data_IF_741939597707
#
_entry.id   IF_741939597707
#
_cell.length_a   1.000
_cell.length_b   1.000
_cell.length_c   1.000
_cell.angle_alpha   90.00
_cell.angle_beta   90.00
_cell.angle_gamma   90.00
#
_symmetry.space_group_name_H-M   'P 1'
#
loop_
_entity.id
_entity.type
_entity.pdbx_description
1 polymer ?
#
# COMPACT_ATOMS: atom_id res chain seq x y z
N UNK A 1 -10.58 10.06 -71.54
CA UNK A 1 -10.93 11.09 -70.15
C UNK A 1 -11.34 10.71 -69.12
N UNK A 2 -10.84 10.85 -67.96
CA UNK A 2 -11.39 10.03 -66.84
C UNK A 2 -11.44 10.89 -66.17
N UNK A 3 -12.69 10.68 -65.16
CA UNK A 3 -13.24 11.48 -64.08
C UNK A 3 -12.13 11.85 -63.31
N UNK A 4 -12.20 13.30 -62.49
CA UNK A 4 -11.34 13.59 -61.09
C UNK A 4 -12.18 13.26 -59.79
N UNK A 5 -11.73 12.68 -59.61
CA UNK A 5 -12.52 12.21 -58.00
C UNK A 5 -11.96 11.14 -57.00
N UNK A 6 -11.59 10.15 -57.60
CA UNK A 6 -11.20 8.65 -57.04
C UNK A 6 -9.71 8.92 -56.14
N UNK A 7 -9.06 9.57 -56.30
CA UNK A 7 -7.57 9.58 -55.42
C UNK A 7 -7.97 10.48 -53.98
N UNK A 8 -9.12 11.22 -54.05
CA UNK A 8 -8.70 11.87 -52.66
C UNK A 8 -9.31 11.03 -51.79
N UNK A 9 -10.23 9.78 -51.92
CA UNK A 9 -10.68 9.06 -50.83
C UNK A 9 -10.01 8.30 -50.17
N UNK A 10 -8.61 7.13 -51.41
CA UNK A 10 -8.09 6.10 -50.73
C UNK A 10 -6.56 6.89 -49.57
N UNK A 11 -6.45 8.35 -49.72
CA UNK A 11 -5.39 8.87 -48.68
C UNK A 11 -6.26 9.48 -47.14
N UNK A 12 -7.33 9.92 -47.26
CA UNK A 12 -8.46 9.94 -45.76
C UNK A 12 -8.65 8.76 -45.37
N UNK A 13 -8.10 7.51 -45.70
CA UNK A 13 -8.97 6.54 -44.85
C UNK A 13 -7.72 6.05 -44.06
N UNK A 14 -6.35 6.20 -44.03
CA UNK A 14 -5.29 6.35 -44.11
C UNK A 14 -4.90 6.85 -42.38
N UNK A 15 -5.43 7.47 -42.27
CA UNK A 15 -5.42 8.80 -40.93
C UNK A 15 -6.04 8.65 -39.74
N UNK A 16 -7.00 7.53 -39.89
CA UNK A 16 -8.42 7.32 -39.01
C UNK A 16 -7.64 6.47 -37.84
N UNK A 17 -6.41 5.58 -37.87
CA UNK A 17 -6.36 4.40 -37.10
C UNK A 17 -4.97 4.36 -36.42
N UNK A 18 -5.14 5.82 -35.62
CA UNK A 18 -4.00 6.29 -35.04
C UNK A 18 -4.43 5.59 -33.40
N UNK A 19 -4.53 4.50 -33.04
CA UNK A 19 -4.66 4.34 -31.76
C UNK A 19 -4.12 4.53 -30.87
N UNK A 20 -3.90 5.46 -30.08
CA UNK A 20 -3.14 5.88 -29.14
C UNK A 20 -3.03 5.06 -27.80
N UNK A 21 -2.82 4.07 -27.96
CA UNK A 21 -2.58 3.57 -26.74
C UNK A 21 -1.83 4.24 -25.21
N UNK A 22 -2.46 4.74 -24.71
CA UNK A 22 -2.23 5.68 -23.48
C UNK A 22 -1.57 4.48 -22.81
N UNK A 23 -0.31 4.78 -21.67
CA UNK A 23 0.05 3.88 -21.03
C UNK A 23 -1.03 3.50 -20.24
N UNK A 24 -1.33 2.37 -19.86
CA UNK A 24 -2.22 2.23 -18.15
C UNK A 24 -1.33 2.57 -16.97
N UNK A 25 -1.08 3.61 -16.68
CA UNK A 25 -0.62 3.67 -15.29
C UNK A 25 -0.86 3.01 -14.76
N UNK A 26 -0.53 2.05 -13.90
CA UNK A 26 -0.32 0.82 -13.08
C UNK A 26 -0.66 1.18 -11.73
N UNK A 27 -1.72 2.60 -11.46
CA UNK A 27 -1.71 2.78 -10.17
C UNK A 27 -1.74 1.79 -9.12
N UNK A 28 -0.61 2.14 -8.39
CA UNK A 28 0.03 1.64 -6.69
C UNK A 28 -1.84 1.72 -6.11
N UNK A 29 -2.50 1.04 -5.08
CA UNK A 29 -3.42 1.19 -4.73
C UNK A 29 -2.92 1.93 -3.23
N UNK A 30 -3.15 3.53 -3.61
CA UNK A 30 -3.26 4.82 -3.37
C UNK A 30 -4.26 5.33 -2.13
N UNK A 31 -4.56 5.54 -1.06
CA UNK A 31 -5.86 6.10 -0.06
C UNK A 31 -5.60 7.24 0.54
N UNK A 32 -5.89 7.96 0.19
CA UNK A 32 -6.03 9.46 0.70
C UNK A 32 -6.68 10.40 1.68
N UNK A 33 -6.55 10.89 2.54
CA UNK A 33 -7.58 11.90 3.47
C UNK A 33 -6.76 12.73 3.82
N UNK A 34 -7.41 13.75 3.55
CA UNK A 34 -6.56 15.31 3.87
C UNK A 34 -5.90 15.52 3.35
N UNK A 35 -4.36 15.47 4.20
CA UNK A 35 -2.84 15.65 3.70
C UNK A 35 -2.28 14.00 4.29
N UNK A 36 -2.90 13.48 4.58
CA UNK A 36 -2.55 11.87 4.98
C UNK A 36 -2.46 10.89 3.26
N UNK A 37 -1.57 10.00 2.75
CA UNK A 37 -1.34 9.69 1.94
C UNK A 37 -0.77 7.91 2.34
N UNK A 38 -1.86 6.58 2.17
CA UNK A 38 -1.75 5.57 2.51
C UNK A 38 -1.12 5.12 1.11
N UNK A 39 0.05 4.27 0.90
CA UNK A 39 0.43 3.51 -0.79
C UNK A 39 1.10 2.38 -0.23
N UNK A 40 0.68 1.27 -0.88
CA UNK A 40 1.17 0.21 -1.25
C UNK A 40 0.89 -1.01 0.02
N UNK A 41 -0.70 -0.78 0.53
CA UNK A 41 -1.07 -1.48 1.54
C UNK A 41 -1.07 -2.86 1.31
N UNK A 42 0.13 -3.78 2.30
CA UNK A 42 -0.01 -5.31 1.69
C UNK A 42 0.38 -6.18 2.90
N UNK A 43 -0.14 -7.18 2.69
CA UNK A 43 -0.06 -8.59 4.13
C UNK A 43 0.89 -9.68 3.18
N UNK A 44 1.56 -10.64 4.23
CA UNK A 44 2.69 -11.63 3.83
C UNK A 44 1.15 -12.90 3.78
N UNK A 45 0.53 -13.99 3.29
CA UNK A 45 0.66 -15.24 3.37
C UNK A 45 0.96 -15.74 4.88
N UNK A 46 0.17 -16.21 5.22
CA UNK A 46 -0.05 -16.72 6.47
C UNK A 46 0.10 -18.81 6.69
N UNK A 47 1.06 -18.90 7.42
CA UNK A 47 1.08 -20.53 7.60
C UNK A 47 -0.22 -20.80 7.91
N UNK A 48 -0.76 -22.04 7.51
CA UNK A 48 -2.35 -22.64 7.90
C UNK A 48 -2.66 -22.70 9.12
N UNK A 49 -1.87 -22.34 10.29
CA UNK A 49 -2.18 -22.59 12.07
C UNK A 49 -1.58 -21.11 12.71
N UNK A 50 -1.49 -20.44 11.68
CA UNK A 50 -0.91 -19.54 12.71
C UNK A 50 -2.14 -18.21 12.93
N UNK A 51 -2.25 -17.87 14.03
CA UNK A 51 -2.88 -16.85 14.58
C UNK A 51 -2.34 -15.48 14.79
N UNK A 52 -1.36 -15.57 14.09
CA UNK A 52 -0.62 -14.00 13.95
C UNK A 52 -0.12 -13.82 12.19
N UNK A 53 -0.60 -12.44 11.62
CA UNK A 53 -0.21 -11.74 10.61
C UNK A 53 0.63 -10.48 10.75
N UNK A 54 0.80 -10.09 9.52
CA UNK A 54 1.52 -8.73 9.90
C UNK A 54 0.98 -7.72 8.44
N UNK A 55 0.53 -6.24 8.42
CA UNK A 55 0.94 -5.83 7.57
C UNK A 55 1.44 -4.96 7.50
N UNK A 56 1.58 -4.10 6.51
CA UNK A 56 2.80 -3.18 5.82
C UNK A 56 2.14 -2.10 4.41
N UNK A 57 2.33 -0.71 5.12
CA UNK A 57 2.09 -0.10 3.86
C UNK A 57 3.16 1.26 3.71
N UNK A 58 3.42 2.16 3.23
CA UNK A 58 3.78 3.42 3.49
C UNK A 58 2.59 4.86 3.96
N UNK A 59 2.75 5.56 4.62
CA UNK A 59 2.22 6.52 5.16
C UNK A 59 3.29 7.96 5.19
N UNK A 60 2.57 9.16 3.97
CA UNK A 60 2.91 10.27 3.60
C UNK A 60 2.21 10.91 4.40
N UNK A 61 2.97 12.04 5.00
CA UNK A 61 2.00 13.41 5.58
C UNK A 61 2.21 14.40 4.46
N UNK A 62 1.22 15.06 3.67
CA UNK A 62 1.98 16.25 2.97
C UNK A 62 1.78 17.60 3.98
N UNK A 63 0.72 17.60 4.86
CA UNK A 63 0.80 18.63 5.50
C UNK A 63 1.86 19.58 6.22
N UNK A 64 1.46 20.45 6.86
CA UNK A 64 2.35 21.31 7.48
C UNK A 64 2.71 20.87 8.81
N UNK A 65 1.67 20.53 9.52
CA UNK A 65 1.18 19.76 11.18
C UNK A 65 1.67 18.28 10.75
N UNK A 66 2.03 17.64 12.41
CA UNK A 66 2.56 16.38 12.70
C UNK A 66 1.20 15.87 12.71
N UNK A 67 0.95 14.65 12.50
CA UNK A 67 -0.49 13.62 12.61
C UNK A 67 0.07 12.34 13.34
N UNK A 68 -1.09 11.65 14.44
CA UNK A 68 -0.58 10.67 15.15
C UNK A 68 -1.23 9.56 14.36
N UNK A 69 -1.29 7.96 13.95
CA UNK A 69 -2.08 6.94 13.75
C UNK A 69 -2.17 6.42 14.81
N UNK A 70 -3.53 6.87 15.51
CA UNK A 70 -3.49 6.04 17.01
C UNK A 70 -4.02 4.66 17.13
N UNK A 71 -4.79 3.90 16.17
CA UNK A 71 -5.49 2.74 16.65
C UNK A 71 -5.60 2.10 15.14
N UNK A 72 -5.24 1.37 14.93
CA UNK A 72 -5.63 0.55 13.72
C UNK A 72 -7.03 -0.40 14.19
N UNK A 73 -8.21 -0.38 13.39
CA UNK A 73 -9.34 -0.82 13.42
C UNK A 73 -9.63 -2.19 12.50
N UNK A 74 -9.92 -3.52 12.84
CA UNK A 74 -9.85 -4.33 12.01
C UNK A 74 -10.82 -5.71 12.22
N UNK A 75 -11.99 -5.74 11.13
CA UNK A 75 -12.69 -6.63 11.41
C UNK A 75 -12.84 -8.08 12.12
N UNK A 76 -13.67 -8.50 13.15
CA UNK A 76 -12.98 -9.46 14.25
C UNK A 76 -13.17 -11.06 12.83
N UNK A 77 -13.96 -11.04 11.60
CA UNK A 77 -13.63 -12.07 10.78
C UNK A 77 -12.31 -12.50 10.09
N UNK A 78 -11.35 -11.58 10.17
CA UNK A 78 -9.93 -10.96 9.58
C UNK A 78 -8.88 -11.44 10.93
N UNK A 79 -8.92 -10.44 12.10
CA UNK A 79 -8.40 -10.72 13.02
C UNK A 79 -9.22 -10.07 14.28
N UNK A 80 -8.47 -10.43 15.79
CA UNK A 80 -9.51 -10.40 16.90
C UNK A 80 -8.78 -8.49 17.27
N UNK A 81 -7.46 -8.64 17.15
CA UNK A 81 -6.63 -7.07 17.28
C UNK A 81 -6.11 -7.25 15.88
N UNK A 82 -5.24 -5.29 16.08
CA UNK A 82 -4.42 -5.30 15.15
C UNK A 82 -3.29 -3.99 16.13
N UNK A 83 -2.44 -3.89 16.22
CA UNK A 83 -1.45 -3.34 16.91
C UNK A 83 -0.27 -2.90 15.95
N UNK A 84 0.51 -1.58 16.17
CA UNK A 84 1.50 -1.08 16.11
C UNK A 84 2.41 -1.79 16.51
N UNK A 85 3.76 -1.90 16.03
CA UNK A 85 5.18 -2.23 16.39
C UNK A 85 6.20 -1.54 15.22
N UNK A 86 6.90 -1.44 16.49
CA UNK A 86 8.50 -1.34 15.81
C UNK A 86 9.47 -1.63 16.60
N UNK A 87 10.50 -1.75 15.77
CA UNK A 87 11.62 -3.07 15.98
C UNK A 87 12.90 -2.10 16.34
N UNK A 88 13.24 -2.09 17.33
CA UNK A 88 14.67 -1.11 18.44
C UNK A 88 15.52 -2.04 18.20
N UNK A 89 16.53 -1.71 17.74
CA UNK A 89 18.10 -2.00 17.75
C UNK A 89 18.86 -1.72 19.02
N UNK A 90 19.14 -2.85 19.74
CA UNK A 90 19.59 -2.62 21.00
C UNK A 90 20.85 -3.69 20.85
N UNK A 91 22.15 -3.33 20.23
CA UNK A 91 23.48 -3.63 19.78
C UNK A 91 22.97 -4.39 18.69
N UNK A 92 23.57 -6.13 19.12
CA UNK A 92 23.00 -7.06 18.03
C UNK A 92 21.80 -7.92 18.36
N UNK A 93 20.60 -6.74 19.09
CA UNK A 93 19.22 -7.67 19.58
C UNK A 93 18.45 -6.88 18.60
N UNK A 94 17.47 -7.66 17.70
CA UNK A 94 16.77 -6.45 17.51
C UNK A 94 15.22 -7.07 18.44
N UNK A 95 14.50 -6.19 18.80
CA UNK A 95 13.18 -6.47 20.09
C UNK A 95 12.06 -5.75 19.03
N UNK A 96 11.05 -6.72 18.53
CA UNK A 96 9.56 -5.93 18.55
C UNK A 96 9.11 -4.90 20.55
N UNK A 97 9.07 -3.82 19.73
CA UNK A 97 8.33 -3.12 20.42
C UNK A 97 6.60 -2.52 20.19
N UNK A 98 5.58 -2.56 21.21
CA UNK A 98 3.99 -2.60 20.67
C UNK A 98 4.36 -0.78 20.59
N UNK A 99 3.44 -0.08 20.46
CA UNK A 99 3.73 1.48 20.37
C UNK A 99 2.24 1.90 20.48
N UNK A 100 2.20 1.88 21.86
CA UNK A 100 0.88 2.53 22.63
C UNK A 100 0.66 3.88 22.69
N UNK A 101 0.89 4.87 22.22
CA UNK A 101 1.06 6.51 22.29
C UNK A 101 0.93 6.72 21.15
N UNK A 102 0.73 5.97 19.80
CA UNK A 102 0.49 6.49 18.57
C UNK A 102 2.14 6.60 18.01
N UNK A 103 1.59 6.07 16.92
CA UNK A 103 2.77 6.02 15.95
C UNK A 103 2.93 7.79 14.95
N UNK A 104 3.95 8.51 15.33
CA UNK A 104 4.32 9.96 14.89
C UNK A 104 4.39 9.79 13.48
N UNK A 105 3.68 10.61 12.51
CA UNK A 105 3.45 10.97 11.18
C UNK A 105 4.33 12.59 11.15
N UNK A 106 4.90 12.74 10.56
CA UNK A 106 6.21 14.38 11.11
C UNK A 106 5.18 14.79 9.92
N UNK A 107 5.14 16.19 9.79
CA UNK A 107 4.93 17.19 8.30
C UNK A 107 5.77 17.01 7.54
N UNK A 108 5.31 16.69 6.25
CA UNK A 108 6.06 16.73 5.22
C UNK A 108 7.46 15.28 4.77
N UNK A 109 6.75 14.27 5.78
CA UNK A 109 7.56 13.18 5.62
C UNK A 109 6.48 11.87 4.99
N UNK A 110 7.40 10.84 5.16
CA UNK A 110 6.91 9.73 4.67
C UNK A 110 7.56 8.56 6.07
N UNK A 111 6.61 7.97 6.08
CA UNK A 111 6.76 6.64 7.36
C UNK A 111 6.54 5.51 6.81
N UNK A 112 7.92 4.35 6.76
CA UNK A 112 7.32 3.43 6.20
C UNK A 112 7.13 1.87 7.20
N UNK A 113 6.03 1.19 7.02
CA UNK A 113 5.61 -0.25 7.78
C UNK A 113 6.25 -0.78 6.74
N UNK A 114 7.53 -1.91 7.22
CA UNK A 114 7.91 -2.58 6.28
C UNK A 114 8.83 -3.88 7.34
N UNK A 115 8.78 -4.65 6.90
CA UNK A 115 9.68 -6.12 7.27
C UNK A 115 11.04 -5.23 7.87
N UNK A 116 11.01 -5.90 8.84
CA UNK A 116 12.52 -5.49 10.02
C UNK A 116 12.32 -3.77 10.29
N UNK A 117 11.33 -3.53 9.86
CA UNK A 117 11.13 -1.92 10.57
C UNK A 117 9.69 -1.77 11.48
N UNK A 118 9.03 -1.03 11.37
CA UNK A 118 7.41 -0.59 11.97
C UNK A 118 6.61 -1.70 11.23
N UNK A 119 5.42 -2.31 11.58
CA UNK A 119 5.02 -2.99 11.23
C UNK A 119 3.65 -2.75 11.62
N UNK A 120 2.61 -3.40 11.00
CA UNK A 120 0.89 -3.95 11.89
C UNK A 120 1.10 -5.38 12.43
N UNK A 121 0.93 -5.78 13.31
CA UNK A 121 0.80 -6.99 14.15
C UNK A 121 -0.82 -7.14 14.22
N UNK A 122 -1.11 -8.37 13.09
CA UNK A 122 -2.64 -8.94 13.19
C UNK A 122 -2.71 -10.01 14.78
N UNK A 123 -3.56 -9.87 15.52
CA UNK A 123 -3.59 -11.08 16.21
C UNK A 123 -4.73 -11.98 16.22
N UNK A 124 -4.89 -12.95 16.70
CA UNK A 124 -6.07 -14.17 16.98
C UNK A 124 -6.84 -13.93 15.22
N UNK A 125 -6.18 -14.58 13.82
CA UNK A 125 -6.29 -14.60 12.92
C UNK A 125 -7.74 -15.94 12.75
N UNK A 126 -8.67 -15.74 12.50
CA UNK A 126 -9.55 -17.04 12.70
C UNK A 126 -9.45 -17.95 11.42
N UNK A 127 -8.42 -17.89 10.81
CA UNK A 127 -8.40 -18.11 9.50
C UNK A 127 -6.57 -17.45 8.64
N UNK A 128 -5.90 -18.58 8.27
CA UNK A 128 -4.98 -18.64 7.56
C UNK A 128 -5.37 -17.18 6.06
N UNK A 129 -4.32 -15.98 6.05
CA UNK A 129 -4.48 -15.24 5.15
C UNK A 129 -3.78 -15.78 4.16
N UNK A 130 -4.33 -16.16 2.62
CA UNK A 130 -3.90 -17.08 1.26
C UNK A 130 -3.23 -15.53 0.13
N UNK A 131 -2.97 -15.94 -0.32
CA UNK A 131 -2.13 -15.19 -1.62
C UNK A 131 -3.66 -14.82 -2.66
N UNK A 132 -3.67 -13.40 -2.90
CA UNK A 132 -4.92 -12.64 -3.21
C UNK A 132 -6.14 -12.91 -2.69
N UNK A 133 -5.72 -12.87 -1.08
CA UNK A 133 -6.99 -12.66 -0.55
C UNK A 133 -6.60 -10.71 -0.19
N UNK A 134 -7.78 -10.44 0.26
CA UNK A 134 -8.18 -8.89 0.06
C UNK A 134 -8.65 -8.58 1.53
N UNK A 135 -8.61 -7.63 2.34
CA UNK A 135 -9.59 -7.50 3.09
C UNK A 135 -9.34 -5.83 4.22
N UNK A 136 -10.20 -4.83 4.45
CA UNK A 136 -10.12 -3.35 4.80
C UNK A 136 -10.05 -3.24 6.25
N UNK A 137 -8.79 -2.92 6.74
CA UNK A 137 -9.08 -1.90 8.03
C UNK A 137 -8.91 -0.85 7.81
N UNK A 138 -9.26 0.05 8.86
CA UNK A 138 -9.68 1.57 9.15
C UNK A 138 -8.16 2.21 10.40
N UNK A 139 -7.61 2.86 9.64
CA UNK A 139 -6.39 3.77 10.08
C UNK A 139 -6.45 4.62 10.82
N UNK A 140 -7.35 4.61 12.20
CA UNK A 140 -7.53 6.18 13.17
C UNK A 140 -6.32 7.06 12.98
N UNK A 141 -6.46 8.39 12.35
CA UNK A 141 -5.20 9.13 12.73
C UNK A 141 -5.91 10.37 13.84
N UNK A 142 -5.41 11.33 14.41
CA UNK A 142 -5.94 11.65 15.14
C UNK A 142 -6.32 13.47 14.71
N UNK A 143 -5.52 13.76 13.55
CA UNK A 143 -6.10 14.91 12.46
C UNK A 143 -6.89 14.60 11.23
N UNK A 144 -6.34 13.64 10.29
CA UNK A 144 -6.56 13.08 9.17
C UNK A 144 -8.11 12.37 9.54
N UNK A 145 -8.03 11.55 10.54
CA UNK A 145 -9.32 10.95 10.86
C UNK A 145 -9.51 9.46 10.47
N UNK A 146 -10.10 9.05 10.05
CA UNK A 146 -10.56 7.59 9.73
C UNK A 146 -10.14 7.37 8.71
N UNK A 147 -9.34 6.38 8.03
CA UNK A 147 -8.98 6.00 6.83
C UNK A 147 -9.13 4.49 6.18
N UNK A 148 -10.14 4.27 5.45
CA UNK A 148 -10.27 2.63 5.26
C UNK A 148 -9.18 2.75 4.06
N UNK A 149 -8.72 1.31 4.62
CA UNK A 149 -7.18 0.78 3.10
C UNK A 149 -7.59 -1.05 3.03
N UNK A 150 -7.93 -0.83 2.13
CA UNK A 150 -8.11 -2.18 1.54
C UNK A 150 -6.15 -3.15 1.15
N UNK A 151 -5.67 -3.79 2.31
CA UNK A 151 -4.92 -4.74 2.13
C UNK A 151 -4.57 -5.75 1.17
N UNK A 152 -3.66 -5.98 0.53
CA UNK A 152 -3.49 -6.88 -0.56
C UNK A 152 -2.71 -8.15 0.26
N UNK A 153 -3.46 -9.30 0.38
CA UNK A 153 -2.08 -10.70 0.58
C UNK A 153 -1.02 -10.97 -0.79
N UNK A 154 0.02 -10.90 -0.90
CA UNK A 154 0.65 -10.91 -1.58
C UNK A 154 2.22 -11.45 -1.31
N UNK A 155 2.98 -12.33 -2.05
CA UNK A 155 4.58 -12.16 -1.60
C UNK A 155 5.19 -10.98 -1.47
N UNK A 156 5.99 -11.20 -0.47
CA UNK A 156 6.89 -9.86 -0.14
C UNK A 156 7.46 -9.23 -1.76
N UNK A 157 7.36 -8.16 -1.99
CA UNK A 157 7.69 -7.32 -2.88
C UNK A 157 9.08 -7.59 -3.59
N UNK A 158 9.50 -8.44 -4.55
CA UNK A 158 11.12 -8.57 -4.66
C UNK A 158 11.63 -7.05 -4.90
N UNK A 159 12.42 -6.73 -3.83
CA UNK A 159 13.64 -5.46 -3.91
C UNK A 159 13.99 -5.46 -5.27
N UNK A 160 14.30 -4.77 -5.96
CA UNK A 160 14.29 -4.98 -7.30
C UNK A 160 16.55 -4.35 -7.27
N UNK A 161 16.82 -4.96 -6.50
CA UNK A 161 18.29 -5.17 -6.59
C UNK A 161 18.84 -4.35 -7.78
N UNK A 162 18.50 -3.12 -8.11
CA UNK A 162 19.33 -2.49 -8.87
C UNK A 162 21.28 -2.45 -8.58
N UNK A 163 21.66 -4.10 -9.46
CA UNK A 163 22.67 -4.25 -9.66
C UNK A 163 23.39 -3.06 -10.60
N UNK A 164 24.26 -2.32 -9.81
CA UNK A 164 24.99 -1.50 -10.10
C UNK A 164 26.44 -2.05 -10.81
N UNK A 165 26.70 -2.51 -12.21
CA UNK A 165 27.39 -3.63 -12.68
C UNK A 165 28.64 -1.98 -12.58
N UNK A 166 29.41 -1.86 -12.38
CA UNK A 166 31.00 -1.35 -12.50
C UNK A 166 32.01 -1.89 -13.39
#
# INVERSE_FOLDING_TARGET
MPLPGEETYMLKLFYTLLIIIAPQAVTAHEYAQKNITVDHPWSKPTPPLSEYGVAYFNVSNSGQTDDLLLEIKIPDEIAKSASIHDVIHDGDMMRMREVTDGKKIPAGSTIKFQPGGSHIMLEGLPKPLKLDDKFTIELVFANAGNVPVEIWVEDAPQQSDKHHDH
#
